data_IF_917957637900
#
_entry.id   IF_917957637900
#
_cell.length_a   1.000
_cell.length_b   1.000
_cell.length_c   1.000
_cell.angle_alpha   90.00
_cell.angle_beta   90.00
_cell.angle_gamma   90.00
#
_symmetry.space_group_name_H-M   'P 1'
#
loop_
_entity.id
_entity.type
_entity.pdbx_description
1 polymer ?
#
# COMPACT_ATOMS: atom_id res chain seq x y z
N UNK A 1 56.36 27.22 -35.53
CA UNK A 1 55.95 27.39 -34.09
C UNK A 1 54.69 27.37 -34.16
N UNK A 2 53.69 27.19 -34.96
CA UNK A 2 52.44 26.50 -34.73
C UNK A 2 52.05 25.51 -33.72
N UNK A 3 52.59 24.36 -34.23
CA UNK A 3 53.09 23.12 -33.39
C UNK A 3 53.00 23.18 -32.37
N UNK A 4 54.12 24.28 -31.44
CA UNK A 4 54.38 24.45 -30.14
C UNK A 4 53.14 25.06 -29.39
N UNK A 5 52.88 26.17 -30.05
CA UNK A 5 51.48 26.90 -29.35
C UNK A 5 49.79 25.44 -29.49
N UNK A 6 49.90 25.00 -30.35
CA UNK A 6 48.44 24.18 -29.78
C UNK A 6 48.94 23.11 -28.88
N UNK A 7 50.25 22.50 -29.08
CA UNK A 7 50.58 21.26 -27.72
C UNK A 7 50.41 22.47 -26.17
N UNK A 8 50.75 23.19 -26.42
CA UNK A 8 50.61 24.02 -24.67
C UNK A 8 48.83 24.61 -24.53
N UNK A 9 47.97 25.02 -25.75
CA UNK A 9 46.63 25.13 -25.67
C UNK A 9 46.50 23.37 -25.19
N UNK A 10 46.42 22.00 -26.01
CA UNK A 10 45.94 21.49 -25.66
C UNK A 10 46.25 20.68 -24.15
N UNK A 11 47.58 20.83 -23.72
CA UNK A 11 47.77 20.81 -22.08
C UNK A 11 47.31 21.45 -21.06
N UNK A 12 46.80 22.61 -21.61
CA UNK A 12 45.64 23.82 -20.59
C UNK A 12 44.36 22.76 -20.88
N UNK A 13 44.03 22.47 -21.58
CA UNK A 13 42.81 21.97 -21.76
C UNK A 13 42.38 20.93 -21.06
N UNK A 14 43.50 19.78 -21.35
CA UNK A 14 43.52 18.48 -20.63
C UNK A 14 43.61 18.89 -19.11
N UNK A 15 44.02 19.94 -18.44
CA UNK A 15 44.21 20.60 -16.87
C UNK A 15 43.25 20.78 -16.41
N UNK A 16 42.67 21.66 -17.64
CA UNK A 16 41.00 22.40 -17.05
C UNK A 16 39.68 21.22 -16.61
N UNK A 17 39.76 20.16 -18.31
CA UNK A 17 39.27 19.36 -17.50
C UNK A 17 39.59 18.07 -16.69
N UNK A 18 40.39 17.90 -16.29
CA UNK A 18 41.09 16.95 -14.91
C UNK A 18 40.76 18.07 -13.52
N UNK A 19 40.63 19.32 -13.85
CA UNK A 19 40.12 19.88 -12.38
C UNK A 19 38.41 20.05 -12.54
N UNK A 20 37.90 19.83 -13.62
CA UNK A 20 36.33 20.38 -13.75
C UNK A 20 35.83 18.39 -12.58
N UNK A 21 36.79 17.35 -13.69
CA UNK A 21 36.78 16.28 -13.14
C UNK A 21 37.12 15.96 -11.39
N UNK A 22 38.10 16.81 -10.59
CA UNK A 22 38.08 16.17 -9.54
C UNK A 22 36.92 17.35 -8.81
N UNK A 23 36.72 18.93 -9.15
CA UNK A 23 35.41 19.30 -8.61
C UNK A 23 34.14 18.34 -8.26
N UNK A 24 33.86 17.70 -9.50
CA UNK A 24 33.02 16.67 -9.48
C UNK A 24 32.92 15.65 -8.38
N UNK A 25 34.07 15.17 -8.64
CA UNK A 25 34.36 14.23 -7.20
C UNK A 25 34.24 14.38 -6.02
N UNK A 26 34.80 15.84 -5.70
CA UNK A 26 34.42 16.23 -4.37
C UNK A 26 33.08 16.59 -4.22
N UNK A 27 32.77 17.26 -4.88
CA UNK A 27 30.80 17.50 -4.65
C UNK A 27 30.42 16.06 -4.39
N UNK A 28 30.42 15.94 -5.11
CA UNK A 28 29.82 14.56 -5.00
C UNK A 28 30.10 13.67 -3.68
N UNK A 29 31.33 13.56 -3.00
CA UNK A 29 31.91 13.34 -2.36
C UNK A 29 31.53 14.08 -0.79
N UNK A 30 31.14 15.02 -0.66
CA UNK A 30 30.61 16.03 0.11
C UNK A 30 29.17 16.81 0.31
N UNK A 31 28.93 15.81 -0.64
CA UNK A 31 26.92 16.53 -1.01
C UNK A 31 26.26 15.65 0.57
N UNK A 32 26.86 14.32 0.72
CA UNK A 32 26.38 14.11 2.21
C UNK A 32 26.77 14.28 3.21
N UNK A 33 27.54 14.83 3.54
CA UNK A 33 28.52 15.36 4.93
C UNK A 33 27.56 16.50 5.94
N UNK A 34 26.56 16.78 5.49
CA UNK A 34 25.92 17.79 7.01
C UNK A 34 24.28 16.72 7.44
N UNK A 35 24.25 15.44 6.43
CA UNK A 35 23.24 14.72 7.09
C UNK A 35 24.29 13.52 7.77
N UNK A 36 25.29 13.52 7.34
CA UNK A 36 26.23 12.28 8.30
C UNK A 36 26.56 12.92 9.60
N UNK A 37 26.82 14.17 9.70
CA UNK A 37 26.95 15.24 10.67
C UNK A 37 25.87 14.78 11.46
N UNK A 38 24.68 14.70 11.08
CA UNK A 38 23.73 14.81 12.07
C UNK A 38 22.96 13.82 12.48
N UNK A 39 23.47 12.69 12.17
CA UNK A 39 23.79 11.01 12.29
C UNK A 39 24.62 10.83 13.38
N UNK A 40 25.38 11.62 13.36
CA UNK A 40 26.87 10.98 14.13
C UNK A 40 26.62 11.79 15.77
N UNK A 41 25.66 12.86 15.72
CA UNK A 41 25.20 13.45 16.73
C UNK A 41 24.43 12.78 17.65
N UNK A 42 24.11 11.62 17.12
CA UNK A 42 22.92 10.80 18.28
C UNK A 42 24.10 10.44 19.32
N UNK A 43 23.51 11.20 20.32
CA UNK A 43 24.35 10.69 21.64
C UNK A 43 22.92 9.36 22.21
N UNK A 44 23.99 8.69 22.75
CA UNK A 44 22.73 7.03 22.56
C UNK A 44 22.91 7.22 24.36
N UNK A 45 21.47 7.46 24.38
CA UNK A 45 21.03 6.79 25.49
C UNK A 45 20.92 5.59 26.18
N UNK A 46 22.01 5.26 27.07
CA UNK A 46 21.65 3.65 27.63
C UNK A 46 20.47 3.85 28.21
N UNK A 47 19.47 3.38 28.24
CA UNK A 47 18.21 2.52 28.54
C UNK A 47 18.85 1.13 29.06
N UNK A 48 18.71 0.99 30.63
CA UNK A 48 19.10 -0.74 30.99
C UNK A 48 17.73 -1.32 30.50
N UNK A 49 17.50 -2.10 29.68
CA UNK A 49 16.40 -2.91 29.34
C UNK A 49 16.51 -4.50 29.86
N UNK A 50 15.69 -4.83 30.22
CA UNK A 50 15.56 -5.99 31.57
C UNK A 50 15.64 -7.23 30.23
N UNK A 51 16.55 -8.43 31.04
CA UNK A 51 16.63 -9.55 30.23
C UNK A 51 15.21 -10.29 29.69
N UNK A 52 13.98 -9.79 30.47
CA UNK A 52 12.61 -10.41 30.14
C UNK A 52 12.06 -9.59 28.98
N UNK A 53 12.14 -8.19 28.84
CA UNK A 53 11.34 -7.30 27.78
C UNK A 53 12.63 -7.77 26.46
N UNK A 54 13.53 -8.27 26.51
CA UNK A 54 14.52 -8.54 25.20
C UNK A 54 13.60 -9.97 24.71
N UNK A 55 13.47 -10.91 25.64
CA UNK A 55 12.97 -12.27 25.20
C UNK A 55 11.45 -12.01 24.96
N UNK A 56 10.88 -11.26 25.58
CA UNK A 56 9.43 -10.95 25.08
C UNK A 56 9.06 -10.64 23.59
N UNK A 57 10.39 -9.40 23.41
CA UNK A 57 10.06 -9.01 22.09
C UNK A 57 10.89 -9.59 20.78
N UNK A 58 12.02 -10.70 21.46
CA UNK A 58 12.07 -11.98 20.58
C UNK A 58 11.41 -12.69 20.33
N UNK A 59 10.19 -13.07 21.55
CA UNK A 59 9.04 -14.22 21.21
C UNK A 59 8.36 -13.69 20.27
N UNK A 60 7.81 -11.94 20.38
CA UNK A 60 6.93 -11.08 19.42
C UNK A 60 7.57 -11.68 17.98
N UNK A 61 8.77 -11.00 17.56
CA UNK A 61 9.53 -11.16 16.27
C UNK A 61 9.35 -12.38 15.66
N UNK A 62 9.47 -13.53 16.60
CA UNK A 62 9.71 -14.77 16.20
C UNK A 62 8.16 -15.50 16.16
N UNK A 63 7.31 -14.77 16.45
CA UNK A 63 5.92 -14.85 16.26
C UNK A 63 5.38 -14.79 15.05
N UNK A 64 5.97 -13.40 14.44
CA UNK A 64 5.63 -12.41 13.20
C UNK A 64 5.94 -13.03 11.48
N UNK A 65 7.37 -13.22 12.07
CA UNK A 65 8.14 -13.70 10.96
C UNK A 65 8.36 -15.36 10.52
N UNK A 66 8.31 -16.34 11.50
CA UNK A 66 7.98 -17.69 11.44
C UNK A 66 6.96 -18.13 10.39
N UNK A 67 5.65 -17.61 10.41
CA UNK A 67 4.03 -18.24 9.86
C UNK A 67 5.11 -17.30 8.31
N UNK A 68 5.42 -16.11 7.84
CA UNK A 68 5.31 -15.97 7.19
C UNK A 68 6.31 -16.73 6.02
N UNK A 69 7.79 -17.18 6.73
CA UNK A 69 8.40 -18.06 6.20
C UNK A 69 8.24 -19.46 6.04
N UNK A 70 7.31 -19.55 6.73
CA UNK A 70 6.74 -21.02 6.28
C UNK A 70 5.70 -21.17 5.07
N UNK A 71 4.94 -20.23 4.94
CA UNK A 71 4.20 -19.46 3.94
C UNK A 71 4.84 -19.89 2.96
N UNK A 72 5.87 -18.66 2.63
CA UNK A 72 6.97 -19.03 1.42
C UNK A 72 7.62 -20.18 1.05
N UNK A 73 7.81 -21.02 2.37
CA UNK A 73 8.41 -22.22 2.07
C UNK A 73 7.52 -23.16 1.41
N UNK A 74 6.25 -23.11 1.47
CA UNK A 74 5.25 -23.59 1.18
C UNK A 74 5.10 -23.29 -0.39
N UNK A 75 4.96 -21.79 -0.70
CA UNK A 75 4.89 -21.39 -2.00
C UNK A 75 5.75 -22.15 -2.66
N UNK A 76 7.17 -21.98 -2.40
CA UNK A 76 8.27 -22.33 -3.61
C UNK A 76 8.29 -24.27 -3.66
N UNK A 77 7.70 -25.28 -2.72
CA UNK A 77 7.70 -26.32 -2.54
C UNK A 77 6.36 -26.52 -3.46
N UNK A 78 5.58 -26.00 -3.47
CA UNK A 78 4.16 -26.25 -4.31
C UNK A 78 4.87 -25.63 -5.80
N UNK A 79 6.00 -25.16 -5.92
CA UNK A 79 6.32 -24.35 -7.45
C UNK A 79 7.28 -25.29 -8.21
N UNK A 80 8.10 -25.99 -6.97
CA UNK A 80 8.67 -27.40 -7.64
C UNK A 80 8.43 -28.29 -7.74
N UNK A 81 6.80 -29.01 -6.82
CA UNK A 81 6.25 -29.55 -7.68
C UNK A 81 5.60 -29.51 -8.75
N UNK A 82 5.17 -28.31 -9.33
CA UNK A 82 4.44 -27.91 -9.91
C UNK A 82 5.04 -28.56 -11.57
N UNK A 83 6.85 -28.01 -11.36
CA UNK A 83 7.78 -27.90 -12.32
C UNK A 83 8.02 -29.55 -12.89
N UNK A 84 8.01 -30.32 -11.42
CA UNK A 84 8.72 -31.51 -11.61
C UNK A 84 7.60 -32.34 -12.24
N UNK A 85 6.54 -32.19 -12.20
CA UNK A 85 4.97 -32.65 -12.74
C UNK A 85 5.28 -32.36 -14.51
N UNK A 86 5.90 -30.85 -14.37
CA UNK A 86 5.51 -30.46 -16.12
C UNK A 86 6.60 -31.44 -16.97
N UNK A 87 7.92 -31.06 -16.55
CA UNK A 87 9.80 -31.96 -16.92
C UNK A 87 8.83 -33.28 -16.73
N UNK A 88 8.32 -33.96 -16.27
CA UNK A 88 7.91 -35.54 -16.05
C UNK A 88 6.74 -35.41 -17.50
N UNK A 89 6.07 -34.72 -17.38
CA UNK A 89 4.93 -34.50 -18.67
C UNK A 89 5.78 -34.16 -19.55
N UNK A 90 6.73 -33.09 -20.01
CA UNK A 90 7.58 -33.44 -21.41
C UNK A 90 8.24 -34.39 -21.96
N UNK A 91 9.02 -34.92 -20.58
CA UNK A 91 9.64 -36.25 -20.96
C UNK A 91 8.73 -37.37 -21.62
N UNK A 92 7.58 -37.69 -20.92
CA UNK A 92 6.64 -38.35 -21.51
C UNK A 92 6.63 -38.26 -23.11
N UNK A 93 6.36 -36.78 -23.56
CA UNK A 93 6.03 -36.73 -24.66
C UNK A 93 6.98 -36.86 -25.79
N UNK A 94 8.23 -36.31 -25.53
CA UNK A 94 9.55 -36.59 -25.70
C UNK A 94 9.40 -38.42 -26.45
N UNK A 95 9.67 -38.74 -25.12
CA UNK A 95 9.63 -40.52 -25.33
C UNK A 95 8.75 -41.07 -26.41
N UNK A 96 7.27 -40.89 -26.65
CA UNK A 96 6.21 -41.08 -27.34
C UNK A 96 6.51 -40.57 -28.53
N UNK A 97 7.47 -39.27 -28.81
CA UNK A 97 7.96 -38.80 -30.02
C UNK A 97 8.62 -39.38 -30.82
N UNK A 98 9.75 -39.99 -29.92
CA UNK A 98 10.83 -41.03 -30.44
C UNK A 98 10.36 -42.14 -31.14
N UNK A 99 9.47 -42.67 -30.17
CA UNK A 99 9.02 -43.88 -30.49
C UNK A 99 8.29 -43.64 -32.08
N UNK A 100 7.46 -43.02 -32.13
CA UNK A 100 6.86 -42.10 -33.63
C UNK A 100 7.67 -41.86 -34.70
N UNK A 101 8.63 -41.62 -33.75
CA UNK A 101 10.06 -41.06 -35.20
C UNK A 101 10.42 -42.12 -35.52
N UNK A 102 10.97 -43.49 -34.67
CA UNK A 102 11.46 -44.63 -35.24
C UNK A 102 10.74 -45.36 -35.77
N UNK A 103 9.24 -45.95 -35.44
CA UNK A 103 8.25 -46.58 -36.30
C UNK A 103 8.30 -45.83 -37.35
N UNK A 104 8.29 -44.24 -37.95
CA UNK A 104 7.48 -43.66 -39.13
C UNK A 104 9.11 -44.17 -40.11
N UNK A 105 10.38 -44.59 -39.25
CA UNK A 105 11.41 -44.84 -40.00
C UNK A 105 11.52 -46.30 -40.20
N UNK A 106 11.24 -46.92 -39.49
CA UNK A 106 10.35 -48.69 -39.81
C UNK A 106 9.87 -48.98 -40.92
N UNK A 107 8.93 -48.05 -41.05
CA UNK A 107 7.75 -48.33 -42.23
C UNK A 107 8.49 -48.06 -43.24
N UNK A 108 9.45 -46.91 -43.55
CA UNK A 108 10.33 -46.67 -44.76
C UNK A 108 11.43 -47.39 -45.31
N UNK A 109 11.47 -48.55 -43.93
CA UNK A 109 12.67 -49.05 -44.36
C UNK A 109 12.01 -50.69 -44.37
N UNK A 110 10.69 -51.45 -44.32
CA UNK A 110 10.16 -52.58 -44.77
C UNK A 110 8.68 -52.37 -45.59
N UNK A 111 8.29 -51.45 -46.39
CA UNK A 111 7.27 -51.70 -47.61
C UNK A 111 7.71 -52.84 -48.50
N UNK A 112 7.76 -54.06 -48.03
CA UNK A 112 8.02 -54.88 -49.17
C UNK A 112 8.22 -55.99 -48.01
N UNK A 113 7.19 -56.64 -47.44
CA UNK A 113 6.44 -58.42 -47.82
C UNK A 113 5.13 -58.27 -46.68
N UNK A 114 4.61 -59.16 -47.59
CA UNK A 114 3.52 -60.16 -47.32
C UNK A 114 2.37 -60.21 -46.75
N UNK A 115 0.92 -60.19 -47.34
CA UNK A 115 -0.29 -60.48 -46.23
C UNK A 115 -0.02 -61.83 -45.16
N UNK A 116 -1.12 -61.83 -44.46
CA UNK A 116 -1.93 -62.92 -44.13
C UNK A 116 -1.77 -63.63 -42.40
N UNK A 117 -3.03 -64.16 -42.54
CA UNK A 117 -3.29 -65.37 -40.75
C UNK A 117 -3.63 -64.79 -39.87
N UNK A 118 -4.61 -65.25 -39.35
CA UNK A 118 -5.79 -65.44 -38.37
C UNK A 118 -5.61 -65.13 -36.55
N UNK A 119 -6.80 -64.93 -36.43
CA UNK A 119 -7.11 -65.34 -34.78
C UNK A 119 -7.24 -67.43 -34.31
N UNK A 120 -7.85 -67.31 -33.48
CA UNK A 120 -7.67 -66.83 -31.82
C UNK A 120 -7.00 -67.53 -30.79
N UNK A 121 -7.23 -66.75 -29.15
CA UNK A 121 -6.70 -67.32 -27.98
C UNK A 121 -7.26 -67.31 -26.76
N UNK A 122 -8.01 -67.71 -25.94
CA UNK A 122 -8.38 -67.96 -24.34
C UNK A 122 -7.14 -67.88 -23.83
N UNK A 123 -6.98 -67.52 -22.46
CA UNK A 123 -7.64 -67.43 -21.20
C UNK A 123 -7.31 -67.21 -20.09
N UNK A 124 -8.16 -66.65 -19.02
CA UNK A 124 -8.02 -65.99 -17.81
C UNK A 124 -6.46 -65.26 -17.03
N UNK A 125 -6.77 -64.25 -16.39
CA UNK A 125 -6.93 -64.82 -14.76
C UNK A 125 -7.52 -63.12 -14.12
N UNK A 126 -7.64 -63.06 -13.37
CA UNK A 126 -8.28 -62.16 -12.13
C UNK A 126 -7.86 -61.41 -11.62
N UNK A 127 -7.91 -60.68 -11.10
CA UNK A 127 -8.19 -59.83 -9.47
C UNK A 127 -8.47 -58.39 -9.52
N UNK A 128 -9.78 -57.47 -9.17
CA UNK A 128 -9.70 -57.43 -7.85
C UNK A 128 -9.06 -55.80 -8.20
N UNK A 129 -10.01 -54.63 -7.75
CA UNK A 129 -11.09 -54.16 -7.20
C UNK A 129 -11.59 -52.53 -7.85
N UNK A 130 -13.34 -52.47 -8.01
CA UNK A 130 -13.53 -51.15 -7.82
C UNK A 130 -14.11 -50.51 -6.51
N UNK A 131 -14.64 -49.29 -5.90
CA UNK A 131 -15.04 -48.30 -6.43
C UNK A 131 -14.39 -47.27 -5.33
N UNK A 132 -14.15 -46.01 -5.54
CA UNK A 132 -14.49 -44.71 -4.86
C UNK A 132 -16.14 -44.38 -4.22
N UNK A 133 -16.11 -43.94 -3.39
CA UNK A 133 -17.41 -43.67 -2.95
C UNK A 133 -16.97 -42.72 -1.46
N UNK A 134 -18.10 -41.36 -2.18
CA UNK A 134 -17.94 -40.12 -1.68
C UNK A 134 -18.65 -39.79 -0.14
N UNK A 135 -17.97 -38.97 0.75
CA UNK A 135 -19.11 -38.19 1.77
C UNK A 135 -19.47 -38.72 3.17
N UNK A 136 -19.39 -37.65 4.16
CA UNK A 136 -20.25 -37.57 5.31
C UNK A 136 -19.97 -38.92 6.71
N UNK A 137 -19.97 -37.99 7.88
CA UNK A 137 -20.43 -36.90 8.27
C UNK A 137 -19.61 -37.36 9.86
N UNK A 138 -18.90 -36.36 10.21
CA UNK A 138 -18.44 -36.22 11.85
C UNK A 138 -19.35 -34.84 12.60
N UNK A 139 -20.25 -35.43 12.97
CA UNK A 139 -21.02 -35.03 14.12
C UNK A 139 -20.09 -34.80 15.42
N UNK A 140 -19.63 -33.55 15.37
CA UNK A 140 -19.12 -32.82 16.69
C UNK A 140 -20.79 -32.39 17.26
N UNK A 141 -21.27 -32.82 18.26
CA UNK A 141 -22.06 -31.94 19.36
C UNK A 141 -20.91 -30.42 20.23
N UNK A 142 -21.32 -29.39 19.78
CA UNK A 142 -21.46 -28.29 21.09
C UNK A 142 -22.67 -27.70 21.53
N UNK A 143 -22.78 -27.63 22.34
CA UNK A 143 -23.41 -27.27 23.68
C UNK A 143 -23.72 -25.29 23.33
N UNK A 144 -24.75 -25.20 22.66
CA UNK A 144 -25.48 -23.84 22.39
C UNK A 144 -25.39 -23.10 24.41
N UNK A 145 -24.92 -22.00 25.00
CA UNK A 145 -24.63 -21.09 26.20
C UNK A 145 -25.22 -19.67 25.27
N UNK A 146 -26.21 -19.75 25.30
CA UNK A 146 -26.92 -18.34 25.03
C UNK A 146 -26.66 -16.89 25.77
N UNK A 147 -25.61 -16.70 25.67
CA UNK A 147 -25.35 -15.16 26.46
C UNK A 147 -26.09 -14.19 25.55
N UNK A 148 -26.84 -13.49 26.55
CA UNK A 148 -27.10 -12.22 26.08
C UNK A 148 -26.18 -10.85 25.50
N UNK A 149 -26.28 -10.17 25.02
CA UNK A 149 -25.56 -8.89 25.08
C UNK A 149 -26.21 -8.13 25.94
N UNK A 150 -25.40 -7.70 27.03
CA UNK A 150 -26.20 -6.20 27.46
C UNK A 150 -25.33 -5.89 27.07
N UNK A 151 -26.28 -4.48 26.50
CA UNK A 151 -25.97 -2.87 25.86
C UNK A 151 -25.26 -1.87 27.01
N UNK A 152 -24.00 -2.23 26.74
CA UNK A 152 -22.91 -1.29 27.45
C UNK A 152 -23.35 0.26 26.82
N UNK A 153 -23.93 0.81 27.79
CA UNK A 153 -24.33 1.99 27.08
C UNK A 153 -22.72 3.14 26.82
N UNK A 154 -22.56 3.40 25.72
CA UNK A 154 -21.15 3.97 24.94
C UNK A 154 -21.45 5.66 26.27
N UNK A 155 -20.14 5.92 26.72
CA UNK A 155 -19.99 7.39 27.68
C UNK A 155 -19.86 7.82 26.18
N UNK A 156 -20.97 8.95 26.38
CA UNK A 156 -20.86 10.63 25.43
C UNK A 156 -19.66 11.44 26.01
N UNK A 157 -18.70 10.71 25.31
CA UNK A 157 -17.84 11.57 25.42
C UNK A 157 -18.07 13.54 25.41
N UNK A 158 -18.02 13.82 26.82
CA UNK A 158 -17.64 15.39 26.78
C UNK A 158 -16.80 15.48 26.72
N UNK A 159 -15.65 16.61 25.30
CA UNK A 159 -15.17 16.98 25.54
C UNK A 159 -14.62 18.20 26.46
N UNK A 160 -13.46 18.16 27.50
CA UNK A 160 -13.38 18.84 28.25
C UNK A 160 -12.12 19.73 27.34
N UNK A 161 -12.16 21.31 27.75
CA UNK A 161 -11.37 22.26 27.61
C UNK A 161 -10.10 21.87 28.46
N UNK A 162 -8.86 21.96 27.59
CA UNK A 162 -7.63 21.89 28.75
C UNK A 162 -7.31 23.38 28.91
N UNK A 163 -6.35 23.47 29.86
CA UNK A 163 -6.41 24.73 30.51
C UNK A 163 -4.85 25.07 29.88
N UNK A 164 -4.64 26.24 29.50
CA UNK A 164 -3.83 27.50 29.40
C UNK A 164 -2.18 27.10 29.56
N UNK A 165 -1.38 27.15 28.09
CA UNK A 165 -0.26 27.40 27.98
C UNK A 165 -0.04 27.65 26.74
N UNK A 166 -0.11 29.18 26.34
CA UNK A 166 0.45 30.14 25.05
C UNK A 166 -0.06 29.02 24.20
N UNK A 167 -1.04 29.43 24.03
CA UNK A 167 -2.66 28.41 23.05
C UNK A 167 -2.48 29.00 21.60
N UNK A 168 -1.98 29.06 21.03
CA UNK A 168 -1.67 29.73 19.76
C UNK A 168 -0.79 28.47 18.94
N UNK A 169 -1.71 27.86 17.20
CA UNK A 169 -1.01 27.56 16.98
C UNK A 169 -0.94 27.96 15.32
N UNK A 170 0.62 27.94 14.82
CA UNK A 170 0.17 29.18 13.50
C UNK A 170 -0.48 27.84 12.11
N UNK A 171 -1.87 28.09 11.66
CA UNK A 171 -2.25 27.25 10.44
C UNK A 171 -1.19 28.27 9.00
N UNK A 172 -1.29 26.81 8.55
CA UNK A 172 -1.00 27.18 7.40
C UNK A 172 -1.92 26.35 6.55
N UNK A 173 -2.97 26.86 5.27
CA UNK A 173 -3.85 26.56 4.35
C UNK A 173 -3.29 26.63 3.25
N UNK A 174 -2.89 25.69 2.21
CA UNK A 174 -2.46 26.05 0.64
C UNK A 174 -3.36 24.83 -0.26
N UNK A 175 -3.81 25.71 -1.08
CA UNK A 175 -4.25 24.96 -2.64
C UNK A 175 -3.12 25.13 -3.56
N UNK A 176 -3.16 23.98 -4.52
CA UNK A 176 -1.66 24.87 -5.60
C UNK A 176 -2.24 26.27 -6.07
N UNK A 177 -3.41 26.16 -6.89
CA UNK A 177 -4.10 27.65 -7.13
C UNK A 177 -3.96 28.70 -6.05
N UNK A 178 -4.35 28.73 -4.71
CA UNK A 178 -4.40 29.99 -3.61
C UNK A 178 -4.06 29.29 -2.73
N UNK A 179 -3.63 30.23 -1.55
CA UNK A 179 -3.18 30.52 -0.32
C UNK A 179 -4.09 30.80 0.27
N UNK A 180 -5.23 29.77 1.43
CA UNK A 180 -5.97 30.14 1.97
C UNK A 180 -5.22 31.24 3.38
N UNK A 181 -4.47 30.10 4.17
CA UNK A 181 -4.23 31.00 5.08
C UNK A 181 -2.56 30.47 4.92
N UNK A 182 -2.17 31.30 5.50
CA UNK A 182 -0.22 32.02 5.65
C UNK A 182 0.23 31.34 6.97
N UNK A 183 0.01 32.17 7.52
CA UNK A 183 0.77 32.25 9.07
C UNK A 183 -0.38 32.57 10.36
N UNK A 184 -1.50 31.86 10.42
CA UNK A 184 -2.95 32.85 10.93
C UNK A 184 -2.52 32.23 12.91
N UNK A 185 -2.78 32.79 13.44
CA UNK A 185 -2.88 32.34 14.98
C UNK A 185 -4.43 31.67 15.55
N UNK A 186 -4.18 30.21 15.55
CA UNK A 186 -5.39 29.59 15.89
C UNK A 186 -5.58 29.11 17.38
N UNK A 187 -6.50 28.84 17.76
CA UNK A 187 -7.02 27.87 18.90
C UNK A 187 -6.76 26.57 18.67
N UNK A 188 -7.31 26.07 17.83
CA UNK A 188 -7.64 24.97 17.48
C UNK A 188 -8.08 24.69 16.20
N UNK A 189 -7.29 23.71 15.05
CA UNK A 189 -8.16 23.16 14.19
C UNK A 189 -8.60 21.63 14.41
N UNK A 190 -9.74 21.51 13.50
CA UNK A 190 -10.53 19.63 13.63
C UNK A 190 -9.93 19.55 12.06
N UNK A 191 -9.38 18.59 12.15
CA UNK A 191 -9.18 18.03 10.87
C UNK A 191 -9.80 16.63 10.49
N UNK A 192 -10.42 15.95 9.40
CA UNK A 192 -10.90 14.56 9.28
C UNK A 192 -9.95 13.96 8.45
N UNK A 193 -8.83 13.01 9.39
CA UNK A 193 -8.12 12.33 8.75
C UNK A 193 -8.56 11.19 8.30
N UNK A 194 -7.26 9.91 8.26
CA UNK A 194 -7.72 8.50 7.24
C UNK A 194 -8.10 7.83 8.27
N UNK A 195 -6.92 8.06 9.67
CA UNK A 195 -7.40 7.34 10.81
C UNK A 195 -8.54 8.12 11.99
N UNK A 196 -9.10 8.74 11.78
CA UNK A 196 -10.24 9.19 12.42
C UNK A 196 -10.03 10.73 12.27
N UNK A 197 -10.87 11.32 13.05
CA UNK A 197 -11.16 13.04 12.88
C UNK A 197 -10.35 13.36 14.60
N UNK A 198 -9.26 14.44 14.24
CA UNK A 198 -8.48 15.20 15.07
C UNK A 198 -8.70 16.40 15.23
N UNK A 199 -8.00 16.96 16.76
CA UNK A 199 -8.38 18.30 16.86
C UNK A 199 -7.23 18.53 17.49
N UNK A 200 -6.02 19.55 16.66
CA UNK A 200 -4.60 19.76 16.78
C UNK A 200 -4.46 21.04 17.50
N UNK A 201 -4.16 21.35 18.53
CA UNK A 201 -4.12 22.51 19.70
C UNK A 201 -2.67 22.49 19.78
N UNK A 202 -2.13 23.69 20.13
CA UNK A 202 -0.46 23.90 20.33
C UNK A 202 -0.05 22.82 21.34
N UNK A 203 1.21 22.43 20.60
CA UNK A 203 1.99 21.39 21.68
C UNK A 203 1.31 20.41 20.88
N UNK A 204 0.82 19.78 20.32
CA UNK A 204 0.70 18.82 19.26
C UNK A 204 1.67 18.08 19.44
N UNK A 205 1.53 16.37 19.46
CA UNK A 205 2.70 15.72 18.92
C UNK A 205 3.05 16.13 17.03
N UNK A 206 4.45 15.68 16.98
CA UNK A 206 4.60 16.33 15.66
C UNK A 206 4.62 14.63 14.42
N UNK A 207 3.47 15.28 13.32
CA UNK A 207 2.65 14.33 12.87
C UNK A 207 2.55 14.60 11.42
N UNK A 208 2.58 13.49 10.76
CA UNK A 208 2.32 13.65 9.12
C UNK A 208 0.87 12.76 8.96
N UNK A 209 -0.40 13.36 8.58
CA UNK A 209 -1.22 12.77 8.08
C UNK A 209 -2.27 12.95 6.69
N UNK A 210 -2.99 11.72 6.17
CA UNK A 210 -3.63 11.92 5.35
C UNK A 210 -4.84 12.54 5.81
N UNK A 211 -5.27 13.57 4.67
CA UNK A 211 -6.56 13.97 5.40
C UNK A 211 -7.80 13.00 3.72
N UNK A 212 -9.00 12.54 4.46
CA UNK A 212 -9.77 12.01 4.10
C UNK A 212 -10.61 13.55 3.55
N UNK A 213 -11.87 13.30 2.57
CA UNK A 213 -12.65 14.08 2.11
C UNK A 213 -13.59 13.82 3.56
N UNK A 214 -13.64 15.44 3.50
CA UNK A 214 -14.88 16.22 4.89
C UNK A 214 -14.53 17.75 5.33
N UNK A 215 -14.71 18.08 6.45
CA UNK A 215 -14.75 19.13 7.14
C UNK A 215 -13.88 19.76 7.67
N UNK A 216 -13.03 20.77 7.25
CA UNK A 216 -12.15 21.23 8.82
C UNK A 216 -12.82 22.38 9.16
N UNK A 217 -12.83 22.42 10.37
CA UNK A 217 -13.13 23.82 11.41
C UNK A 217 -12.01 24.63 11.70
N UNK A 218 -11.86 25.52 11.73
CA UNK A 218 -10.59 26.46 12.38
C UNK A 218 -11.44 27.54 13.39
N UNK A 219 -10.74 27.25 14.45
CA UNK A 219 -11.25 28.00 15.63
C UNK A 219 -10.21 28.80 16.17
N UNK A 220 -10.86 30.29 15.80
CA UNK A 220 -9.96 31.68 15.87
C UNK A 220 -10.10 31.72 17.60
N UNK A 221 -9.36 32.70 18.05
CA UNK A 221 -9.10 32.91 19.63
C UNK A 221 -10.68 34.38 19.43
N UNK A 222 -11.09 34.75 18.44
CA UNK A 222 -12.24 35.39 18.50
C UNK A 222 -13.73 35.09 18.98
N UNK A 223 -13.38 33.56 18.78
CA UNK A 223 -14.37 32.53 18.98
C UNK A 223 -15.30 32.42 17.58
N UNK A 224 -14.94 33.08 16.16
CA UNK A 224 -15.06 32.75 15.22
C UNK A 224 -14.84 30.92 14.74
N UNK A 225 -15.42 30.61 14.09
CA UNK A 225 -15.04 28.91 13.46
C UNK A 225 -15.52 29.71 12.01
N UNK A 226 -14.56 29.10 11.64
CA UNK A 226 -14.52 28.89 9.89
C UNK A 226 -14.62 27.62 9.27
N UNK A 227 -15.60 27.61 8.36
CA UNK A 227 -15.42 25.73 7.98
C UNK A 227 -15.08 25.75 6.99
N UNK A 228 -14.33 24.92 6.24
CA UNK A 228 -13.78 24.81 4.64
C UNK A 228 -14.22 23.11 4.62
N UNK A 229 -15.40 22.94 3.28
CA UNK A 229 -14.77 21.75 2.90
C UNK A 229 -13.63 20.90 1.89
N UNK A 230 -12.48 20.11 2.83
CA UNK A 230 -11.20 20.04 1.70
C UNK A 230 -11.82 18.91 0.71
N UNK A 231 -11.62 18.13 -0.61
CA UNK A 231 -11.28 17.50 -1.44
C UNK A 231 -10.50 16.30 -0.79
N UNK A 232 -9.62 16.50 0.30
CA UNK A 232 -8.48 15.70 0.57
C UNK A 232 -6.77 15.99 0.29
N UNK A 233 -5.84 15.72 0.94
CA UNK A 233 -4.59 15.35 1.16
C UNK A 233 -3.86 15.76 2.34
N UNK A 234 -2.86 16.31 2.98
CA UNK A 234 -1.80 16.25 4.04
C UNK A 234 -1.95 17.25 4.89
N UNK A 235 -2.19 16.89 6.07
CA UNK A 235 -1.60 17.72 7.06
C UNK A 235 -0.36 17.23 7.82
N UNK A 236 0.61 18.22 8.30
CA UNK A 236 1.68 18.57 8.44
C UNK A 236 1.50 19.42 10.17
N UNK A 237 1.94 18.52 11.33
CA UNK A 237 1.69 19.12 12.33
C UNK A 237 3.64 19.01 12.77
N UNK A 238 3.72 20.42 13.37
CA UNK A 238 5.61 20.22 13.05
C UNK A 238 5.82 21.00 14.67
N UNK A 239 6.98 20.19 15.45
CA UNK A 239 7.41 20.69 16.49
C UNK A 239 7.12 22.19 16.85
N UNK A 240 7.39 22.71 16.39
CA UNK A 240 7.20 24.88 16.38
C UNK A 240 6.09 25.11 16.15
N UNK A 241 5.08 24.14 16.85
CA UNK A 241 3.53 24.54 17.04
C UNK A 241 3.01 25.07 15.27
N UNK A 242 3.17 24.44 14.81
CA UNK A 242 2.99 25.20 13.06
C UNK A 242 2.28 24.25 12.55
N UNK A 243 1.30 23.95 11.72
CA UNK A 243 0.24 23.62 11.50
C UNK A 243 0.29 23.63 9.65
N UNK A 244 1.04 22.58 8.61
CA UNK A 244 0.30 22.93 7.32
C UNK A 244 -0.39 21.70 6.76
N UNK A 245 -1.84 22.63 6.42
CA UNK A 245 -2.78 21.78 5.47
C UNK A 245 -2.15 22.10 4.35
N UNK A 246 -1.97 20.83 3.19
CA UNK A 246 -2.07 20.99 1.92
C UNK A 246 -3.12 20.35 1.15
N UNK A 247 -4.12 20.62 0.92
CA UNK A 247 -5.01 19.97 0.02
C UNK A 247 -5.47 20.54 -1.33
N UNK A 248 -5.73 19.89 -2.32
CA UNK A 248 -6.29 19.75 -4.08
C UNK A 248 -6.93 20.88 -3.90
N UNK A 249 -8.06 20.09 -3.13
CA UNK A 249 -9.16 21.63 -3.93
C UNK A 249 -9.95 21.97 -2.21
N UNK A 250 -10.50 23.47 -2.13
CA UNK A 250 -11.04 23.45 -0.71
C UNK A 250 -11.84 24.78 -0.84
N UNK A 251 -12.92 24.46 -0.26
CA UNK A 251 -14.52 26.12 -0.55
C UNK A 251 -14.49 26.52 0.49
N UNK A 252 -15.61 27.03 1.02
CA UNK A 252 -15.94 27.25 2.45
C UNK A 252 -17.66 26.79 2.43
N UNK A 253 -18.23 26.43 3.36
CA UNK A 253 -19.57 25.69 3.13
C UNK A 253 -20.30 26.57 2.60
N UNK A 254 -20.48 27.78 2.42
CA UNK A 254 -21.26 28.65 1.87
C UNK A 254 -21.48 28.35 0.36
N UNK A 255 -20.49 27.70 -0.66
CA UNK A 255 -20.30 28.09 -1.80
C UNK A 255 -21.10 26.62 -2.18
N UNK A 256 -21.83 25.83 -1.31
CA UNK A 256 -22.11 24.37 -1.88
C UNK A 256 -23.54 24.16 -1.68
N UNK A 257 -24.41 24.33 -2.96
CA UNK A 257 -25.76 23.46 -3.30
C UNK A 257 -26.34 22.56 -2.93
N UNK A 258 -27.14 22.19 -2.05
CA UNK A 258 -27.70 21.13 -1.27
C UNK A 258 -28.23 20.41 -2.39
N UNK A 259 -29.29 21.15 -3.65
CA UNK A 259 -29.48 20.24 -4.37
C UNK A 259 -28.75 19.85 -5.65
N UNK A 260 -27.77 20.86 -5.57
CA UNK A 260 -26.59 19.85 -6.78
C UNK A 260 -25.97 18.59 -5.90
N UNK A 261 -25.44 18.56 -5.09
CA UNK A 261 -25.12 17.56 -4.24
C UNK A 261 -25.87 16.33 -4.41
N UNK A 262 -27.13 16.60 -4.01
CA UNK A 262 -28.44 15.47 -4.76
C UNK A 262 -28.10 14.38 -5.54
N UNK A 263 -28.32 15.58 -6.93
CA UNK A 263 -28.16 15.34 -7.99
C UNK A 263 -27.54 14.62 -8.52
N UNK A 264 -25.80 14.83 -8.18
CA UNK A 264 -24.81 14.02 -8.63
C UNK A 264 -24.57 12.78 -7.54
N UNK A 265 -25.13 12.53 -6.87
CA UNK A 265 -25.15 11.82 -5.86
C UNK A 265 -26.06 10.92 -6.70
N UNK A 266 -27.06 10.93 -7.29
CA UNK A 266 -27.94 10.16 -7.94
C UNK A 266 -27.35 9.46 -9.39
N UNK A 267 -27.00 10.18 -9.62
CA UNK A 267 -25.82 10.32 -11.20
C UNK A 267 -24.73 9.21 -10.63
N UNK A 268 -23.81 9.44 -10.31
CA UNK A 268 -22.78 8.79 -9.39
C UNK A 268 -23.33 7.15 -9.07
N UNK A 269 -24.73 7.20 -8.37
CA UNK A 269 -24.75 5.96 -7.65
C UNK A 269 -25.53 4.70 -8.86
N UNK A 270 -25.91 5.90 -10.28
CA UNK A 270 -26.05 5.25 -11.10
C UNK A 270 -25.06 4.18 -11.86
N UNK A 271 -23.70 5.15 -12.19
CA UNK A 271 -22.85 4.53 -12.67
C UNK A 271 -21.79 3.53 -11.92
N UNK A 272 -21.99 3.51 -10.35
CA UNK A 272 -21.45 2.75 -9.08
C UNK A 272 -21.78 1.14 -9.61
N UNK A 273 -23.33 1.64 -9.55
CA UNK A 273 -24.25 0.12 -9.73
C UNK A 273 -24.31 -0.38 -11.58
N UNK A 274 -24.23 0.30 -12.25
CA UNK A 274 -23.70 0.21 -13.67
C UNK A 274 -22.66 -1.18 -13.94
N UNK A 275 -23.24 -1.26 -15.23
CA UNK A 275 -22.01 -2.75 -15.48
C UNK A 275 -20.94 -2.30 -16.39
N UNK A 276 -20.12 -0.74 -15.84
CA UNK A 276 -19.16 -0.49 -17.23
C UNK A 276 -17.83 -0.93 -16.63
N UNK A 277 -16.85 -0.53 -16.86
CA UNK A 277 -15.57 -0.43 -17.09
C UNK A 277 -14.97 -0.79 -15.54
N UNK A 278 -13.89 -1.66 -15.03
CA UNK A 278 -14.18 -1.85 -13.44
C UNK A 278 -13.58 -0.54 -13.01
N UNK A 279 -12.75 0.33 -14.22
CA UNK A 279 -12.13 1.38 -13.98
C UNK A 279 -12.98 2.51 -13.27
N UNK A 280 -13.95 2.87 -14.53
CA UNK A 280 -15.18 3.98 -14.88
C UNK A 280 -15.98 3.56 -13.13
N UNK A 281 -16.10 1.88 -12.78
CA UNK A 281 -16.72 1.99 -11.32
C UNK A 281 -16.07 2.03 -10.28
N UNK A 282 -14.49 2.17 -10.05
CA UNK A 282 -13.79 2.18 -9.52
C UNK A 282 -13.89 4.25 -8.79
N UNK A 283 -13.52 4.96 -9.72
CA UNK A 283 -13.83 6.35 -9.96
C UNK A 283 -15.12 6.58 -9.56
N UNK A 284 -16.37 5.93 -10.09
CA UNK A 284 -17.38 6.68 -9.62
C UNK A 284 -18.12 6.26 -7.75
N UNK A 285 -17.25 4.73 -7.45
CA UNK A 285 -17.32 4.92 -5.71
C UNK A 285 -16.54 6.19 -5.16
N UNK A 286 -15.18 6.65 -5.68
CA UNK A 286 -14.35 7.67 -4.91
C UNK A 286 -15.83 8.83 -5.00
N UNK A 287 -15.88 9.19 -6.05
CA UNK A 287 -17.23 10.36 -6.18
C UNK A 287 -17.91 10.33 -5.22
N UNK A 288 -18.63 8.83 -4.71
CA UNK A 288 -19.78 8.72 -4.39
C UNK A 288 -19.05 8.91 -3.00
N UNK A 289 -18.35 8.81 -2.59
CA UNK A 289 -17.54 8.82 -0.99
C UNK A 289 -17.30 10.52 -0.54
N UNK A 290 -16.59 11.18 -1.72
CA UNK A 290 -16.59 12.51 -1.92
C UNK A 290 -17.60 13.01 -1.54
N UNK A 291 -18.94 12.94 -2.15
CA UNK A 291 -20.41 13.85 -2.35
C UNK A 291 -21.23 13.24 -0.99
N UNK A 292 -21.21 12.21 -0.44
CA UNK A 292 -21.40 11.39 0.49
C UNK A 292 -21.05 12.74 1.90
N UNK A 293 -19.46 12.14 1.94
CA UNK A 293 -19.22 13.28 3.21
C UNK A 293 -19.21 15.13 2.93
N UNK A 294 -19.92 15.42 1.60
CA UNK A 294 -20.10 16.50 1.48
C UNK A 294 -21.71 16.67 1.99
N UNK A 295 -22.30 15.85 1.35
CA UNK A 295 -23.67 15.48 2.01
C UNK A 295 -23.69 15.62 3.22
N UNK A 296 -23.36 15.13 4.31
CA UNK A 296 -22.83 14.82 5.70
C UNK A 296 -22.50 16.36 6.50
N UNK A 297 -21.90 17.11 6.00
CA UNK A 297 -21.35 18.19 5.86
C UNK A 297 -22.17 19.44 6.05
N UNK A 298 -23.30 19.37 5.26
CA UNK A 298 -24.29 20.14 4.77
C UNK A 298 -25.48 19.80 5.43
N UNK A 299 -25.98 19.36 6.30
CA UNK A 299 -26.97 18.62 7.02
C UNK A 299 -26.62 19.71 8.28
#
# INVERSE_FOLDING_TARGET
>A
MALALEGCVASLRASMQNLDSTINILDDGVSDMPRLAKVLQTTRHFELISETDLQTAQGALLSEIRPEVDNLLKRVENYLDKLERREQSLVAKCDLNDVRNNFGNAELGLARRFNDTQAPGRTSNCILTTPPSIMSAFRFARSALRARPAAIARPVQRRGYAEVASDKIKLSLALPHQTIFKSQDVVQVNLAAETGDMGVLAGHVPSIEQLKPGLVEIIEESGSNKQFFLSGGFAVVQPDSKLSINAVEGYPLEDFSADAVKNQIAEAQKIANGSGSEQDIAEAKIELEVLESLQAALK
#
